data_IF_093426354734
#
_entry.id   IF_093426354734
#
_cell.length_a   1.000
_cell.length_b   1.000
_cell.length_c   1.000
_cell.angle_alpha   90.00
_cell.angle_beta   90.00
_cell.angle_gamma   90.00
#
_symmetry.space_group_name_H-M   'P 1'
#
loop_
_entity.id
_entity.type
_entity.pdbx_description
1 polymer ?
#
# COMPACT_ATOMS: atom_id res chain seq x y z
N UNK A 1 -68.51 23.87 -71.41
CA UNK A 1 -68.37 22.93 -70.59
C UNK A 1 -67.59 22.89 -69.99
N UNK A 2 -66.53 23.04 -70.48
CA UNK A 2 -65.03 22.29 -69.69
C UNK A 2 -64.78 23.30 -68.92
N UNK A 3 -64.50 24.71 -68.49
CA UNK A 3 -64.38 25.91 -67.58
C UNK A 3 -65.19 25.40 -66.04
N UNK A 4 -66.14 24.97 -65.92
CA UNK A 4 -66.77 24.27 -64.88
C UNK A 4 -66.35 22.81 -64.41
N UNK A 5 -65.86 21.85 -64.95
CA UNK A 5 -65.37 20.77 -64.74
C UNK A 5 -63.96 20.87 -63.60
N UNK A 6 -62.91 22.01 -64.38
CA UNK A 6 -61.53 21.91 -63.63
C UNK A 6 -61.79 22.52 -62.32
N UNK A 7 -63.04 23.75 -62.18
CA UNK A 7 -63.26 24.55 -60.84
C UNK A 7 -63.73 23.86 -60.11
N UNK A 8 -64.65 22.87 -59.97
CA UNK A 8 -65.18 21.56 -59.53
C UNK A 8 -63.91 20.40 -58.74
N UNK A 9 -63.49 20.00 -59.60
CA UNK A 9 -61.58 19.58 -59.36
C UNK A 9 -61.02 20.02 -58.18
N UNK A 10 -61.11 21.04 -58.33
CA UNK A 10 -59.88 22.15 -57.85
C UNK A 10 -60.42 22.20 -56.34
N UNK A 11 -61.96 22.60 -55.95
CA UNK A 11 -62.50 22.37 -54.95
C UNK A 11 -62.68 21.44 -54.28
N UNK A 12 -62.84 20.23 -54.97
CA UNK A 12 -62.71 18.77 -54.30
C UNK A 12 -61.32 18.53 -54.01
N UNK A 13 -60.40 18.42 -54.52
CA UNK A 13 -59.43 18.69 -53.98
C UNK A 13 -58.54 19.64 -52.90
N UNK A 14 -58.99 20.92 -52.89
CA UNK A 14 -58.41 21.70 -51.03
C UNK A 14 -59.74 21.36 -50.38
N UNK A 15 -61.28 20.52 -50.76
CA UNK A 15 -61.53 20.13 -49.57
C UNK A 15 -60.90 19.29 -48.71
N UNK A 16 -60.38 17.51 -49.78
CA UNK A 16 -59.79 16.72 -49.87
C UNK A 16 -58.70 17.32 -48.63
N UNK A 17 -57.69 17.96 -49.21
CA UNK A 17 -56.36 18.58 -48.16
C UNK A 17 -57.01 19.06 -47.00
N UNK A 18 -58.07 20.10 -46.76
CA UNK A 18 -58.12 20.53 -45.57
C UNK A 18 -58.61 18.99 -44.82
N UNK A 19 -59.64 18.13 -45.32
CA UNK A 19 -60.12 17.30 -44.48
C UNK A 19 -58.65 16.16 -43.36
N UNK A 20 -57.51 16.32 -44.55
CA UNK A 20 -56.55 15.87 -44.24
C UNK A 20 -55.80 16.70 -43.07
N UNK A 21 -55.46 17.79 -43.16
CA UNK A 21 -54.74 18.39 -42.48
C UNK A 21 -55.15 18.87 -41.14
N UNK A 22 -57.23 18.56 -40.75
CA UNK A 22 -57.45 18.89 -40.24
C UNK A 22 -57.68 17.56 -39.04
N UNK A 23 -58.00 16.26 -39.64
CA UNK A 23 -57.06 14.59 -39.60
C UNK A 23 -56.20 14.21 -38.52
N UNK A 24 -54.77 15.35 -39.36
CA UNK A 24 -53.79 15.29 -38.74
C UNK A 24 -53.29 16.33 -37.28
N UNK A 25 -54.27 17.30 -37.54
CA UNK A 25 -54.14 18.21 -36.54
C UNK A 25 -54.92 17.31 -35.35
N UNK A 26 -55.99 17.03 -35.20
CA UNK A 26 -56.73 16.13 -34.27
C UNK A 26 -56.00 15.02 -33.84
N UNK A 27 -55.22 14.12 -34.76
CA UNK A 27 -54.09 13.24 -34.20
C UNK A 27 -53.14 13.59 -33.66
N UNK A 28 -52.57 15.04 -33.86
CA UNK A 28 -51.24 15.20 -33.25
C UNK A 28 -51.71 16.20 -31.81
N UNK A 29 -52.96 16.77 -31.55
CA UNK A 29 -53.21 17.27 -30.58
C UNK A 29 -53.66 15.88 -29.38
N UNK A 30 -54.45 14.97 -30.35
CA UNK A 30 -54.89 13.70 -29.04
C UNK A 30 -53.56 13.13 -29.05
N UNK A 31 -52.47 12.82 -29.46
CA UNK A 31 -51.16 12.07 -29.08
C UNK A 31 -50.44 13.17 -27.95
N UNK A 32 -50.62 14.46 -28.11
CA UNK A 32 -49.46 15.00 -27.22
C UNK A 32 -50.49 15.41 -26.27
N UNK A 33 -52.28 15.06 -26.25
CA UNK A 33 -52.62 14.98 -25.11
C UNK A 33 -52.80 13.28 -23.80
N UNK A 34 -52.46 12.63 -24.91
CA UNK A 34 -51.90 11.47 -24.08
C UNK A 34 -50.62 11.58 -23.85
N UNK A 35 -49.53 11.94 -24.41
CA UNK A 35 -48.59 12.17 -23.65
C UNK A 35 -48.36 13.05 -22.45
N UNK A 36 -49.02 13.87 -22.55
CA UNK A 36 -49.48 14.86 -21.34
C UNK A 36 -49.87 14.23 -20.21
N UNK A 37 -51.42 13.03 -20.52
CA UNK A 37 -51.87 12.06 -19.54
C UNK A 37 -50.76 10.95 -19.01
N UNK A 38 -50.28 10.74 -19.67
CA UNK A 38 -48.70 9.46 -19.59
C UNK A 38 -47.76 10.62 -18.43
N UNK A 39 -47.60 11.43 -18.61
CA UNK A 39 -46.23 12.66 -17.82
C UNK A 39 -47.10 12.70 -16.66
N UNK A 40 -48.96 12.83 -16.78
CA UNK A 40 -49.21 13.10 -15.06
C UNK A 40 -49.61 11.50 -14.28
N UNK A 41 -49.99 11.11 -15.00
CA UNK A 41 -49.68 9.74 -14.71
C UNK A 41 -48.69 8.62 -14.04
N UNK A 42 -47.06 9.10 -14.64
CA UNK A 42 -46.07 8.99 -14.23
C UNK A 42 -45.30 9.98 -13.33
N UNK A 43 -45.81 11.35 -12.68
CA UNK A 43 -45.53 11.82 -11.75
C UNK A 43 -46.41 12.23 -10.91
N UNK A 44 -48.00 11.25 -10.76
CA UNK A 44 -48.32 10.93 -9.71
C UNK A 44 -48.22 9.76 -9.11
N UNK A 45 -47.84 8.08 -9.93
CA UNK A 45 -47.08 7.13 -9.93
C UNK A 45 -45.81 7.82 -8.97
N UNK A 46 -45.05 8.10 -9.16
CA UNK A 46 -44.01 8.86 -8.75
C UNK A 46 -44.19 9.88 -7.39
N UNK A 47 -44.70 10.58 -6.98
CA UNK A 47 -45.98 11.20 -6.07
C UNK A 47 -45.80 9.89 -4.96
N UNK A 48 -46.67 9.11 -5.35
CA UNK A 48 -47.27 7.47 -4.70
C UNK A 48 -46.79 6.56 -4.34
N UNK A 49 -45.39 6.42 -4.83
CA UNK A 49 -44.60 5.67 -4.74
C UNK A 49 -42.99 6.55 -3.29
N UNK A 50 -43.60 7.96 -3.57
CA UNK A 50 -42.78 8.80 -2.67
C UNK A 50 -43.54 8.57 -1.51
N UNK A 51 -44.86 8.47 -1.29
CA UNK A 51 -45.76 8.53 -0.28
C UNK A 51 -45.91 7.24 0.60
N UNK A 52 -46.33 6.53 0.09
CA UNK A 52 -46.02 4.75 0.33
C UNK A 52 -45.03 3.50 0.50
N UNK A 53 -43.89 3.99 0.49
CA UNK A 53 -42.93 3.16 0.70
C UNK A 53 -43.17 2.61 2.47
N UNK A 54 -43.14 1.94 2.79
CA UNK A 54 -43.50 1.03 4.02
C UNK A 54 -42.32 1.91 4.99
N UNK A 55 -42.41 2.58 6.54
CA UNK A 55 -41.59 3.16 6.78
C UNK A 55 -41.31 1.77 7.40
N UNK A 56 -40.81 0.92 7.11
CA UNK A 56 -39.76 -0.61 7.57
C UNK A 56 -38.34 0.73 8.49
N UNK A 57 -38.20 1.16 9.49
CA UNK A 57 -37.41 0.69 10.60
C UNK A 57 -35.75 0.80 10.04
N UNK A 58 -35.31 0.95 8.90
CA UNK A 58 -34.04 0.86 8.65
C UNK A 58 -33.30 2.21 9.45
N UNK A 59 -33.08 1.71 10.44
CA UNK A 59 -31.78 2.38 10.49
C UNK A 59 -30.83 2.84 9.63
N UNK A 60 -30.65 3.91 9.08
CA UNK A 60 -29.80 4.18 8.26
C UNK A 60 -29.08 4.41 8.45
N UNK A 61 -28.22 3.90 9.81
CA UNK A 61 -26.73 4.25 9.52
C UNK A 61 -26.32 4.70 8.75
N UNK A 62 -26.03 5.53 8.60
CA UNK A 62 -24.90 6.59 7.68
C UNK A 62 -23.87 6.59 8.87
N UNK A 63 -23.06 5.61 8.38
CA UNK A 63 -21.94 5.25 8.83
C UNK A 63 -21.09 6.02 8.24
N UNK A 64 -20.79 7.44 8.79
CA UNK A 64 -19.84 8.72 8.73
C UNK A 64 -18.72 7.95 8.68
N UNK A 65 -18.48 7.49 7.23
CA UNK A 65 -16.50 6.83 6.97
C UNK A 65 -15.96 7.76 7.71
N UNK A 66 -15.20 7.60 8.94
CA UNK A 66 -14.52 9.06 8.72
C UNK A 66 -13.04 8.97 8.31
N UNK A 67 -12.30 9.95 8.22
CA UNK A 67 -11.09 9.98 7.73
C UNK A 67 -10.39 9.21 8.09
N UNK A 68 -9.20 8.19 7.28
CA UNK A 68 -8.59 7.30 8.34
C UNK A 68 -7.90 8.07 9.16
N UNK A 69 -7.37 7.76 10.36
CA UNK A 69 -6.63 8.32 11.81
C UNK A 69 -5.85 7.68 12.06
N UNK A 70 -5.09 8.04 12.26
CA UNK A 70 -3.74 7.59 13.33
C UNK A 70 -3.91 7.59 15.00
N UNK A 71 -3.91 6.02 15.37
CA UNK A 71 -4.18 5.95 16.66
C UNK A 71 -2.76 6.00 17.42
N UNK A 72 -2.13 6.35 18.60
CA UNK A 72 -1.26 5.69 19.28
C UNK A 72 -1.45 4.41 19.62
N UNK A 73 -0.77 3.67 19.82
CA UNK A 73 -0.90 2.25 20.61
C UNK A 73 -0.38 1.92 21.58
N UNK A 74 0.53 2.88 21.89
CA UNK A 74 1.60 2.69 22.64
C UNK A 74 3.30 2.37 22.22
N UNK A 75 4.02 1.84 23.13
CA UNK A 75 5.25 2.22 22.71
C UNK A 75 5.95 0.86 22.95
N UNK A 76 7.11 0.30 22.55
CA UNK A 76 7.92 -0.34 22.56
C UNK A 76 8.48 -0.53 23.94
N UNK A 77 9.03 -1.88 24.39
CA UNK A 77 9.66 -1.97 25.82
C UNK A 77 10.78 -1.30 24.95
N UNK A 78 12.06 -1.07 23.92
CA UNK A 78 13.04 -0.98 23.55
C UNK A 78 12.85 -0.36 21.95
N UNK A 79 13.78 1.27 22.44
CA UNK A 79 13.68 1.87 20.82
C UNK A 79 14.44 1.34 19.64
N UNK A 80 13.90 1.41 18.80
CA UNK A 80 14.33 1.13 17.72
C UNK A 80 14.42 1.57 16.45
N UNK A 81 15.77 1.66 15.80
CA UNK A 81 15.81 2.35 14.35
C UNK A 81 16.68 1.42 13.27
N UNK A 82 16.03 1.66 12.39
CA UNK A 82 16.82 0.00 10.96
C UNK A 82 16.43 -0.92 11.15
N UNK A 83 15.45 -1.27 12.49
CA UNK A 83 15.02 -2.58 12.31
C UNK A 83 14.27 -3.51 11.45
N UNK A 84 13.91 -4.63 11.21
CA UNK A 84 13.04 -4.97 10.28
C UNK A 84 11.52 -5.46 11.25
N UNK A 85 10.51 -5.49 10.86
CA UNK A 85 9.55 -6.06 10.99
C UNK A 85 8.60 -7.22 10.32
N UNK A 86 8.04 -7.74 10.19
CA UNK A 86 7.20 -8.65 9.74
C UNK A 86 5.74 -9.51 9.95
N UNK A 87 4.88 -9.06 10.07
CA UNK A 87 3.34 -9.44 10.20
C UNK A 87 3.42 -11.28 10.25
N UNK A 88 3.42 -12.08 11.29
CA UNK A 88 3.30 -13.90 11.32
C UNK A 88 2.36 -13.80 11.17
N UNK A 89 2.02 -15.36 10.88
CA UNK A 89 0.41 -16.23 10.30
C UNK A 89 -0.62 -16.00 11.42
N UNK A 90 0.18 -15.38 12.52
CA UNK A 90 -0.49 -15.79 13.52
C UNK A 90 -0.99 -14.44 14.07
N UNK A 91 -1.09 -13.18 12.97
CA UNK A 91 -1.85 -11.95 13.18
C UNK A 91 -0.77 -11.20 14.04
N UNK A 92 0.81 -11.47 14.97
CA UNK A 92 1.31 -10.79 15.27
C UNK A 92 2.19 -10.09 14.81
N UNK A 93 3.09 -8.74 14.90
CA UNK A 93 3.91 -7.92 14.45
C UNK A 93 5.80 -8.96 14.95
N UNK A 94 6.38 -9.30 14.76
CA UNK A 94 7.81 -9.65 15.26
C UNK A 94 8.36 -8.72 13.99
N UNK A 95 9.53 -7.57 15.31
CA UNK A 95 10.47 -6.69 15.38
C UNK A 95 11.70 -7.46 15.75
N UNK A 96 12.72 -7.27 14.80
CA UNK A 96 14.12 -7.87 15.20
C UNK A 96 15.35 -6.63 14.43
N UNK A 97 16.43 -6.85 15.86
CA UNK A 97 17.15 -5.76 15.36
C UNK A 97 17.21 -4.51 15.55
N UNK A 98 17.78 -3.48 14.97
CA UNK A 98 18.12 -2.43 14.88
C UNK A 98 18.37 -1.67 16.16
N UNK A 99 19.05 -0.23 16.31
CA UNK A 99 19.90 0.18 16.96
C UNK A 99 19.09 0.80 18.24
N UNK A 100 19.54 0.93 19.42
CA UNK A 100 19.00 1.72 20.86
C UNK A 100 19.27 2.82 20.90
N UNK A 101 19.64 3.83 19.96
CA UNK A 101 20.24 4.82 19.67
C UNK A 101 21.78 5.23 19.71
N UNK A 102 22.61 4.41 20.52
CA UNK A 102 24.10 4.16 19.50
C UNK A 102 24.06 4.05 18.35
N UNK A 103 25.14 3.66 17.60
CA UNK A 103 25.59 2.84 16.31
C UNK A 103 25.52 1.77 16.69
N UNK A 104 24.98 0.87 15.64
CA UNK A 104 24.72 -0.74 15.65
C UNK A 104 25.46 -1.92 16.92
N UNK A 105 25.79 -0.99 18.11
CA UNK A 105 27.06 -1.31 18.99
C UNK A 105 26.51 -2.54 20.16
N UNK A 106 25.30 -2.35 20.38
CA UNK A 106 24.08 -2.99 21.05
C UNK A 106 23.77 -4.49 20.37
N UNK A 107 23.26 -4.49 19.09
CA UNK A 107 22.40 -5.54 18.56
C UNK A 107 23.28 -5.36 17.46
N UNK A 108 24.00 -6.89 17.16
CA UNK A 108 24.44 -7.15 15.50
C UNK A 108 23.36 -7.39 14.60
N UNK A 109 22.70 -6.46 14.89
CA UNK A 109 21.80 -6.88 13.23
C UNK A 109 21.09 -5.05 12.61
N UNK A 110 21.52 -4.53 12.38
CA UNK A 110 20.63 -3.08 11.75
C UNK A 110 20.91 -3.08 10.32
N UNK A 111 19.49 -2.57 9.45
CA UNK A 111 19.39 -2.52 8.22
C UNK A 111 19.78 -3.96 7.47
N UNK A 112 19.57 -5.32 8.05
CA UNK A 112 19.31 -6.68 7.57
C UNK A 112 17.69 -6.65 6.98
N UNK A 113 17.68 -8.18 6.59
CA UNK A 113 16.39 -8.34 6.06
C UNK A 113 15.64 -9.22 6.59
N UNK A 114 14.16 -9.54 6.66
CA UNK A 114 12.88 -10.47 7.44
C UNK A 114 12.81 -10.85 6.17
N UNK A 115 12.14 -11.98 5.95
CA UNK A 115 11.40 -13.13 5.40
C UNK A 115 10.32 -14.09 5.80
N UNK A 116 9.42 -13.85 5.35
CA UNK A 116 7.81 -15.26 6.15
C UNK A 116 8.40 -15.95 5.42
N UNK A 117 9.01 -17.35 5.69
CA UNK A 117 9.18 -18.69 4.31
C UNK A 117 8.13 -19.57 4.27
N UNK A 118 7.70 -20.36 3.40
CA UNK A 118 6.70 -21.43 3.08
C UNK A 118 6.49 -22.18 4.14
N UNK A 119 7.41 -22.82 5.06
CA UNK A 119 6.98 -23.71 5.96
C UNK A 119 6.89 -22.73 7.12
N UNK A 120 6.56 -21.19 7.28
CA UNK A 120 5.68 -20.41 8.29
C UNK A 120 7.20 -19.88 9.50
N UNK A 121 8.51 -20.08 9.30
CA UNK A 121 9.52 -20.12 9.95
C UNK A 121 9.72 -18.42 8.87
N UNK A 122 10.46 -17.28 10.15
CA UNK A 122 10.98 -16.65 9.23
C UNK A 122 12.37 -16.19 9.36
N UNK A 123 13.04 -16.12 8.16
CA UNK A 123 14.54 -15.99 8.07
C UNK A 123 15.05 -14.22 8.02
N UNK A 124 15.78 -13.88 9.00
CA UNK A 124 16.76 -13.26 9.56
C UNK A 124 18.15 -13.21 8.69
N UNK A 125 18.33 -12.10 7.98
CA UNK A 125 19.68 -12.22 7.19
C UNK A 125 20.15 -10.55 7.13
N UNK A 126 21.53 -10.80 7.36
CA UNK A 126 22.33 -9.49 7.35
C UNK A 126 22.32 -9.09 8.42
N UNK A 127 22.87 -7.76 7.97
CA UNK A 127 23.19 -6.34 8.72
C UNK A 127 24.69 -6.40 8.50
N UNK A 128 25.40 -5.80 9.83
CA UNK A 128 26.69 -5.55 9.93
C UNK A 128 27.74 -7.36 10.03
N UNK A 129 27.16 -8.32 10.03
CA UNK A 129 27.64 -9.75 9.81
C UNK A 129 27.19 -10.14 8.49
N UNK A 130 27.27 -11.66 8.35
CA UNK A 130 26.92 -12.35 7.16
C UNK A 130 25.77 -13.32 7.80
N UNK A 131 25.75 -13.02 9.24
CA UNK A 131 24.73 -14.06 10.26
C UNK A 131 23.23 -14.09 9.61
N UNK A 132 22.99 -15.22 9.33
CA UNK A 132 21.56 -15.51 9.25
C UNK A 132 21.51 -16.54 10.69
N UNK A 133 19.44 -16.32 10.83
CA UNK A 133 18.68 -17.38 11.93
C UNK A 133 17.35 -17.11 11.35
N UNK A 134 17.01 -18.28 12.02
CA UNK A 134 15.56 -18.44 11.45
C UNK A 134 14.88 -18.90 13.27
N UNK A 135 13.59 -18.04 12.41
CA UNK A 135 12.44 -18.03 13.96
C UNK A 135 11.39 -18.37 13.97
N UNK A 136 10.99 -19.49 14.66
CA UNK A 136 10.21 -20.05 14.59
C UNK A 136 8.64 -19.51 15.49
N UNK A 137 7.82 -19.34 14.98
CA UNK A 137 6.69 -18.41 15.78
C UNK A 137 5.62 -19.25 16.28
N UNK A 138 5.66 -20.50 16.20
CA UNK A 138 4.83 -21.62 17.17
C UNK A 138 5.98 -21.68 18.03
N UNK A 139 6.77 -21.89 18.21
CA UNK A 139 7.40 -22.64 19.11
C UNK A 139 8.46 -20.79 20.18
N UNK A 140 8.53 -19.74 19.18
CA UNK A 140 9.02 -19.02 20.11
C UNK A 140 10.72 -18.95 19.93
N UNK A 141 11.08 -19.90 19.34
CA UNK A 141 12.74 -20.06 19.21
C UNK A 141 13.36 -19.72 17.99
N UNK A 142 14.82 -19.18 18.47
CA UNK A 142 15.52 -18.76 17.38
C UNK A 142 16.79 -19.56 17.21
N UNK A 143 16.79 -20.17 15.30
CA UNK A 143 17.65 -21.34 15.65
C UNK A 143 18.82 -20.57 15.03
N UNK A 144 20.43 -20.72 15.23
CA UNK A 144 21.29 -20.22 14.14
C UNK A 144 21.20 -21.69 12.96
N UNK A 145 21.51 -20.83 11.84
CA UNK A 145 21.64 -21.40 10.42
C UNK A 145 23.20 -20.94 10.33
N UNK A 146 23.35 -21.75 8.74
CA UNK A 146 24.67 -21.29 8.01
C UNK A 146 24.67 -19.59 7.69
N UNK A 147 25.89 -19.41 7.52
CA UNK A 147 25.84 -17.90 7.18
C UNK A 147 25.55 -17.39 5.58
N UNK A 148 25.05 -16.76 5.38
CA UNK A 148 25.86 -15.86 4.12
C UNK A 148 27.26 -16.33 3.30
N UNK A 149 27.43 -16.35 2.42
CA UNK A 149 28.73 -15.98 1.74
C UNK A 149 29.22 -14.61 1.73
N UNK A 150 28.30 -13.76 1.68
CA UNK A 150 28.53 -12.44 1.43
C UNK A 150 27.91 -11.63 2.63
N UNK A 151 28.82 -11.02 3.51
CA UNK A 151 28.49 -9.77 4.37
C UNK A 151 27.48 -9.04 3.55
N UNK A 152 26.08 -8.59 4.23
CA UNK A 152 24.99 -7.75 2.86
C UNK A 152 24.33 -6.74 4.12
N UNK A 153 24.67 -5.20 4.05
CA UNK A 153 24.12 -4.39 4.82
C UNK A 153 23.45 -3.63 3.89
N UNK A 154 22.18 -3.02 4.12
CA UNK A 154 20.83 -2.14 3.36
C UNK A 154 20.63 -3.19 1.74
N UNK A 155 20.76 -4.38 2.01
CA UNK A 155 20.53 -5.22 0.81
C UNK A 155 18.64 -5.56 0.95
N UNK A 156 18.18 -6.27 -0.16
CA UNK A 156 16.69 -6.28 -0.51
C UNK A 156 16.55 -8.29 -0.55
N UNK A 157 15.67 -8.52 0.05
CA UNK A 157 15.32 -9.85 0.32
C UNK A 157 14.03 -9.75 -0.10
N UNK A 158 14.02 -10.82 -1.72
CA UNK A 158 12.82 -11.52 -2.59
C UNK A 158 12.58 -12.74 -2.57
N UNK A 159 11.24 -13.12 -1.75
CA UNK A 159 10.99 -14.67 -1.53
C UNK A 159 10.31 -14.81 -2.93
N UNK A 160 10.96 -15.78 -4.12
CA UNK A 160 10.96 -16.65 -5.12
C UNK A 160 9.74 -17.30 -5.04
N UNK A 161 9.13 -17.35 -6.51
CA UNK A 161 7.78 -18.36 -6.91
C UNK A 161 7.95 -20.03 -6.04
N UNK A 162 9.31 -20.64 -6.21
CA UNK A 162 9.29 -21.55 -6.05
C UNK A 162 9.52 -21.53 -3.93
N UNK A 163 9.56 -20.59 -3.58
CA UNK A 163 9.49 -20.57 -1.95
C UNK A 163 11.37 -19.93 -1.33
N UNK A 164 12.29 -19.95 -2.18
CA UNK A 164 13.77 -19.67 -1.86
C UNK A 164 13.81 -17.75 -1.49
N UNK A 165 14.80 -17.76 -1.17
CA UNK A 165 14.51 -16.26 -0.98
C UNK A 165 16.42 -15.89 -1.44
N UNK A 166 16.19 -14.88 -2.54
CA UNK A 166 17.10 -14.05 -3.25
C UNK A 166 17.33 -13.28 -2.41
N UNK A 167 18.95 -12.97 -1.94
CA UNK A 167 19.21 -11.98 -1.09
C UNK A 167 20.14 -11.44 -2.03
N UNK A 168 19.70 -9.88 -2.64
CA UNK A 168 20.58 -9.06 -3.61
C UNK A 168 21.36 -7.80 -2.75
N UNK A 169 22.45 -7.19 -3.35
CA UNK A 169 23.08 -6.29 -3.24
C UNK A 169 23.62 -6.08 -1.26
N UNK A 170 23.83 -4.95 -0.91
CA UNK A 170 24.38 -5.09 0.24
C UNK A 170 25.77 -4.27 -0.15
N UNK A 171 26.04 -2.62 -0.50
CA UNK A 171 27.76 -2.59 -1.22
C UNK A 171 28.22 -3.44 -1.91
N UNK A 172 27.67 -4.44 -2.78
CA UNK A 172 28.12 -5.47 -3.69
C UNK A 172 27.47 -5.54 -4.90
N UNK A 173 27.45 -6.21 -5.68
CA UNK A 173 26.86 -7.28 -6.94
C UNK A 173 26.78 -7.86 -6.91
N UNK A 174 27.58 -8.78 -6.15
CA UNK A 174 26.43 -10.21 -5.95
C UNK A 174 25.18 -10.46 -5.34
N UNK A 175 25.13 -11.77 -5.66
CA UNK A 175 23.55 -12.18 -5.23
C UNK A 175 23.16 -13.55 -4.58
N UNK A 176 22.62 -14.38 -3.47
CA UNK A 176 22.67 -15.32 -3.57
C UNK A 176 21.21 -15.95 -3.00
N UNK A 177 21.05 -17.16 -2.96
CA UNK A 177 19.75 -17.69 -2.75
C UNK A 177 19.82 -18.50 -1.63
N UNK A 178 18.84 -18.41 -0.42
CA UNK A 178 18.69 -19.38 0.51
C UNK A 178 17.56 -20.08 0.50
N UNK A 179 17.94 -22.02 0.19
CA UNK A 179 17.14 -22.69 -0.14
C UNK A 179 15.87 -23.05 1.59
N UNK A 180 15.10 -22.42 1.78
CA UNK A 180 14.72 -23.23 2.90
C UNK A 180 13.96 -24.44 3.32
N UNK A 181 14.28 -25.73 2.44
CA UNK A 181 14.37 -26.98 2.20
C UNK A 181 15.78 -27.59 2.50
N UNK A 182 16.67 -27.33 2.35
CA UNK A 182 17.83 -27.66 2.47
C UNK A 182 18.58 -26.92 3.51
N UNK A 183 17.89 -25.51 3.84
CA UNK A 183 19.11 -24.62 4.59
C UNK A 183 19.94 -24.38 4.64
N UNK A 184 20.38 -24.12 2.89
CA UNK A 184 21.23 -23.79 2.72
C UNK A 184 21.70 -22.70 1.66
N UNK A 185 22.54 -21.81 1.04
CA UNK A 185 22.86 -20.72 1.15
C UNK A 185 23.72 -20.79 -0.58
N UNK A 186 23.69 -20.67 -1.46
CA UNK A 186 23.89 -20.97 -2.88
C UNK A 186 24.35 -19.22 -3.51
N UNK A 187 25.59 -19.45 -4.19
CA UNK A 187 25.95 -18.22 -4.76
C UNK A 187 24.85 -17.93 -6.25
N UNK A 188 24.40 -16.97 -7.01
CA UNK A 188 23.91 -16.87 -7.93
C UNK A 188 24.48 -15.97 -8.83
N UNK A 189 24.16 -15.72 -10.13
CA UNK A 189 24.69 -14.74 -11.09
C UNK A 189 24.88 -13.50 -10.11
N UNK A 190 25.89 -12.82 -10.55
CA UNK A 190 26.05 -11.43 -10.08
C UNK A 190 24.79 -10.00 -10.83
N UNK A 191 24.58 -8.69 -10.27
CA UNK A 191 23.93 -8.11 -10.87
C UNK A 191 24.83 -6.79 -11.80
N UNK A 192 24.88 -6.29 -12.56
CA UNK A 192 25.97 -5.56 -13.76
C UNK A 192 26.53 -4.32 -12.67
N UNK A 193 25.89 -3.92 -11.38
CA UNK A 193 26.67 -2.98 -10.82
C UNK A 193 26.35 -3.49 -9.11
N UNK A 194 26.78 -3.05 -8.44
CA UNK A 194 26.95 -3.23 -6.82
C UNK A 194 25.48 -2.38 -6.43
N UNK A 195 24.80 -3.10 -5.10
CA UNK A 195 23.79 -1.37 -5.13
C UNK A 195 23.67 -1.70 -3.24
N UNK A 196 23.31 -0.44 -2.72
CA UNK A 196 23.12 -0.50 -1.42
C UNK A 196 22.02 0.35 -0.99
N UNK A 197 20.81 0.50 -0.30
CA UNK A 197 19.58 0.94 -0.16
C UNK A 197 19.17 1.06 -1.52
N UNK A 198 19.37 0.43 -2.26
CA UNK A 198 18.14 0.62 -3.57
C UNK A 198 16.83 -0.87 -3.06
N UNK A 199 15.75 -0.53 -3.54
CA UNK A 199 14.57 -1.67 -3.84
C UNK A 199 13.94 -2.71 -4.92
N UNK A 200 13.57 -3.32 -3.95
CA UNK A 200 13.23 -4.91 -5.05
C UNK A 200 11.55 -5.02 -5.53
N UNK A 201 11.53 -5.60 -6.53
CA UNK A 201 9.79 -5.99 -6.21
C UNK A 201 9.88 -7.44 -6.62
N UNK A 202 9.09 -8.29 -6.07
CA UNK A 202 9.08 -9.75 -7.14
C UNK A 202 7.57 -9.30 -8.11
N UNK A 203 8.31 -9.46 -9.60
CA UNK A 203 6.66 -9.24 -10.66
C UNK A 203 5.96 -10.27 -10.77
N UNK A 204 4.58 -10.12 -11.48
CA UNK A 204 3.35 -11.21 -11.84
C UNK A 204 4.35 -12.09 -12.02
N UNK A 205 5.53 -12.21 -13.27
CA UNK A 205 5.83 -13.54 -14.00
C UNK A 205 6.71 -14.04 -12.82
N UNK A 206 7.10 -13.77 -11.71
CA UNK A 206 8.10 -14.57 -11.16
C UNK A 206 9.75 -13.49 -11.00
N UNK A 207 10.10 -12.83 -12.07
CA UNK A 207 11.06 -11.99 -12.03
C UNK A 207 11.21 -11.15 -11.05
N UNK A 208 12.71 -10.89 -10.76
CA UNK A 208 12.77 -9.74 -9.71
C UNK A 208 13.41 -8.62 -10.03
N UNK A 209 12.66 -7.00 -10.12
CA UNK A 209 12.67 -5.78 -10.57
C UNK A 209 13.87 -5.68 -9.28
N UNK A 210 15.10 -5.07 -9.57
CA UNK A 210 16.17 -4.30 -9.03
C UNK A 210 16.28 -2.89 -9.10
N UNK A 211 15.71 -1.80 -8.68
CA UNK A 211 15.85 -0.36 -8.78
C UNK A 211 16.82 0.34 -8.20
N UNK A 212 17.73 1.51 -8.76
CA UNK A 212 18.10 2.45 -7.95
C UNK A 212 19.60 2.01 -6.93
N UNK A 213 19.11 2.96 -5.55
CA UNK A 213 20.71 2.60 -4.62
C UNK A 213 21.62 3.54 -4.84
N UNK A 214 22.69 3.00 -4.74
CA UNK A 214 24.02 3.57 -4.49
C UNK A 214 24.94 2.18 -4.05
N UNK A 215 26.80 2.45 -5.25
CA UNK A 215 27.57 1.37 -5.12
C UNK A 215 27.62 1.30 -3.68
N UNK A 216 27.98 2.83 -2.64
CA UNK A 216 28.46 2.16 -1.27
C UNK A 216 27.56 3.29 -0.55
N UNK A 217 27.74 3.29 0.51
CA UNK A 217 26.90 4.51 1.54
C UNK A 217 27.32 5.73 1.23
N UNK A 218 27.98 6.11 0.38
CA UNK A 218 29.19 7.68 -0.17
C UNK A 218 29.14 7.66 -0.81
N UNK A 219 28.72 6.93 -2.39
CA UNK A 219 29.10 7.15 -3.60
C UNK A 219 27.75 6.41 -4.59
N UNK A 220 27.65 6.78 -6.09
CA UNK A 220 27.02 6.14 -6.98
C UNK A 220 25.92 5.87 -6.97
N UNK A 221 24.97 7.14 -6.47
CA UNK A 221 23.72 6.74 -6.88
C UNK A 221 23.09 6.47 -8.56
N UNK A 222 22.43 5.72 -8.75
CA UNK A 222 22.14 5.30 -9.68
C UNK A 222 20.54 5.29 -10.23
N UNK A 223 20.03 5.65 -11.39
CA UNK A 223 18.75 5.45 -11.79
C UNK A 223 18.85 4.08 -12.66
N UNK A 224 20.01 3.23 -12.38
CA UNK A 224 19.74 2.02 -13.45
C UNK A 224 18.50 0.95 -12.83
N UNK A 225 18.27 -0.32 -13.56
CA UNK A 225 17.36 -1.32 -13.12
C UNK A 225 17.73 -2.47 -13.60
N UNK A 226 17.40 -3.81 -12.93
CA UNK A 226 18.14 -5.25 -13.49
C UNK A 226 17.11 -6.25 -12.90
N UNK A 227 16.52 -7.03 -13.97
CA UNK A 227 15.68 -8.35 -13.48
C UNK A 227 16.70 -9.24 -13.22
N UNK A 228 15.92 -10.01 -12.18
CA UNK A 228 17.01 -11.43 -12.03
C UNK A 228 15.49 -12.33 -12.65
N UNK A 229 16.22 -12.85 -13.16
CA UNK A 229 15.18 -14.57 -13.23
C UNK A 229 15.82 -15.89 -12.42
N UNK A 230 14.54 -16.23 -11.82
CA UNK A 230 14.63 -17.09 -10.87
C UNK A 230 15.14 -18.84 -11.94
N UNK A 231 14.15 -18.82 -12.82
CA UNK A 231 14.11 -19.86 -14.12
C UNK A 231 16.04 -19.88 -14.14
N UNK A 232 16.70 -19.17 -14.95
CA UNK A 232 17.60 -19.26 -15.38
C UNK A 232 19.07 -18.43 -14.18
N UNK A 233 18.64 -17.83 -13.39
CA UNK A 233 19.55 -17.35 -12.42
C UNK A 233 20.29 -16.13 -12.77
N UNK A 234 19.97 -15.92 -14.23
CA UNK A 234 20.59 -14.30 -14.82
C UNK A 234 20.60 -13.18 -14.25
N UNK A 235 21.04 -12.29 -14.80
CA UNK A 235 20.74 -10.80 -13.46
C UNK A 235 20.56 -10.15 -15.62
N UNK A 236 19.38 -9.40 -15.77
CA UNK A 236 19.68 -8.58 -17.07
C UNK A 236 19.08 -7.19 -17.12
N UNK A 237 19.90 -6.26 -17.65
CA UNK A 237 19.25 -4.83 -17.39
C UNK A 237 17.95 -4.57 -18.19
N UNK A 238 17.36 -3.23 -17.61
CA UNK A 238 16.07 -3.08 -18.07
C UNK A 238 16.23 -1.31 -18.09
N UNK A 239 14.81 -1.23 -18.56
CA UNK A 239 14.88 0.55 -18.51
C UNK A 239 14.83 0.68 -17.23
N UNK A 240 15.49 2.47 -17.29
CA UNK A 240 16.22 3.37 -16.52
C UNK A 240 15.12 4.12 -15.41
N UNK A 241 15.36 4.49 -14.30
CA UNK A 241 14.48 5.93 -13.86
C UNK A 241 14.67 6.94 -14.67
N UNK A 242 14.02 7.75 -14.37
CA UNK A 242 14.21 9.53 -15.09
C UNK A 242 14.79 10.04 -14.15
N UNK A 243 14.66 9.92 -12.86
CA UNK A 243 15.71 10.19 -11.46
C UNK A 243 16.64 9.18 -10.84
N UNK A 244 18.03 9.57 -10.80
CA UNK A 244 18.73 8.48 -9.78
C UNK A 244 18.37 8.78 -8.56
N UNK A 245 18.11 7.53 -7.43
CA UNK A 245 17.37 7.47 -6.02
C UNK A 245 18.03 6.38 -5.13
N UNK A 246 18.79 6.52 -4.43
CA UNK A 246 18.59 5.82 -3.02
C UNK A 246 17.69 6.05 -1.85
N UNK A 247 16.98 4.84 -0.97
CA UNK A 247 16.77 5.40 0.44
C UNK A 247 15.17 5.39 -0.05
N UNK A 248 14.65 5.39 -1.54
CA UNK A 248 13.37 5.35 -1.78
C UNK A 248 12.48 4.39 -1.27
N UNK A 249 11.35 4.41 -2.00
CA UNK A 249 10.33 2.76 -1.61
C UNK A 249 10.04 2.54 -2.88
N UNK A 250 9.26 0.98 -2.82
CA UNK A 250 9.02 0.44 -4.17
C UNK A 250 7.64 -0.04 -3.93
N UNK A 251 6.77 0.23 -4.57
CA UNK A 251 5.26 -0.89 -4.57
C UNK A 251 4.71 -1.36 -5.67
N UNK A 252 3.88 -2.41 -5.44
CA UNK A 252 3.74 -3.11 -6.84
C UNK A 252 2.13 -2.93 -6.45
N UNK A 253 1.93 -2.22 -7.48
CA UNK A 253 0.38 -2.15 -7.92
C UNK A 253 -0.77 -3.00 -8.34
N UNK A 254 -2.22 -2.69 -8.15
CA UNK A 254 -3.01 -3.75 -8.48
C UNK A 254 -3.20 -3.84 -10.07
N UNK A 255 -2.72 -3.40 -11.05
CA UNK A 255 -2.45 -3.03 -12.31
C UNK A 255 -1.17 -4.09 -12.84
N UNK A 256 -0.25 -4.69 -11.47
CA UNK A 256 0.99 -4.81 -11.75
C UNK A 256 2.30 -4.07 -12.05
N UNK A 257 1.81 -2.57 -12.39
CA UNK A 257 2.90 -1.25 -12.41
C UNK A 257 3.53 -1.45 -11.55
N UNK A 258 4.89 -0.72 -10.69
CA UNK A 258 5.92 -0.87 -10.02
C UNK A 258 5.79 1.07 -9.39
N UNK A 259 5.46 1.14 -8.47
CA UNK A 259 5.69 2.83 -8.09
C UNK A 259 6.65 2.61 -7.29
N UNK A 260 7.39 3.58 -7.55
CA UNK A 260 8.88 4.24 -6.96
C UNK A 260 8.29 5.92 -6.62
N UNK A 261 8.83 6.02 -5.57
CA UNK A 261 8.35 7.04 -4.84
C UNK A 261 9.75 7.41 -3.72
N UNK A 262 9.92 9.02 -3.49
CA UNK A 262 11.16 9.63 -3.08
C UNK A 262 12.34 9.01 -2.79
N UNK A 263 13.38 9.17 -1.98
CA UNK A 263 14.16 8.80 -2.12
C UNK A 263 15.56 10.02 -2.01
N UNK A 264 16.69 9.79 -1.73
CA UNK A 264 17.85 11.01 -2.07
C UNK A 264 18.31 10.76 -3.20
N UNK A 265 18.38 12.05 -3.88
CA UNK A 265 19.11 12.20 -5.15
C UNK A 265 20.54 11.91 -5.35
N UNK A 266 21.54 12.09 -6.61
CA UNK A 266 22.87 12.17 -6.66
C UNK A 266 23.17 13.16 -5.77
N UNK A 267 22.51 14.39 -6.03
CA UNK A 267 23.17 16.10 -5.85
C UNK A 267 22.80 16.26 -4.08
N UNK A 268 21.97 15.25 -3.23
CA UNK A 268 22.12 14.44 -2.10
C UNK A 268 20.75 15.49 -1.79
N UNK A 269 19.79 15.91 -2.26
CA UNK A 269 18.51 16.30 -2.68
C UNK A 269 17.31 15.26 -2.17
N UNK A 270 16.35 15.70 -1.01
CA UNK A 270 15.46 14.79 -0.96
C UNK A 270 14.28 14.75 -2.05
N UNK A 271 13.66 14.04 -2.92
CA UNK A 271 12.69 13.88 -4.04
C UNK A 271 11.24 13.59 -3.33
N UNK A 272 10.24 14.68 -4.06
CA UNK A 272 9.42 14.36 -4.44
C UNK A 272 8.47 13.56 -4.83
N UNK A 273 9.44 13.39 -5.99
CA UNK A 273 9.26 13.06 -7.43
C UNK A 273 8.83 10.79 -7.29
N UNK A 274 8.05 10.88 -8.21
CA UNK A 274 7.45 9.57 -8.27
C UNK A 274 7.80 8.68 -9.61
N UNK A 275 7.64 7.73 -10.09
CA UNK A 275 7.96 7.09 -10.82
C UNK A 275 7.19 5.59 -11.51
N UNK A 276 6.66 5.33 -12.47
CA UNK A 276 6.10 4.15 -12.52
C UNK A 276 6.58 3.33 -13.95
N UNK A 277 7.13 1.83 -13.59
CA UNK A 277 7.58 1.03 -14.16
C UNK A 277 6.64 0.61 -14.89
N UNK A 278 6.58 -0.11 -16.42
CA UNK A 278 5.82 -0.83 -16.85
C UNK A 278 6.57 -2.22 -17.15
N UNK A 279 6.51 -3.49 -16.57
CA UNK A 279 6.98 -4.74 -16.67
C UNK A 279 6.88 -5.45 -18.17
N UNK A 280 5.82 -4.88 -18.80
CA UNK A 280 5.67 -5.44 -20.24
C UNK A 280 6.55 -4.50 -21.56
N UNK A 281 6.66 -3.52 -21.14
CA UNK A 281 7.30 -2.23 -22.04
C UNK A 281 9.20 -2.49 -21.05
N UNK A 282 9.32 -2.62 -20.09
CA UNK A 282 10.33 -2.50 -19.19
C UNK A 282 10.34 -1.00 -19.61
N UNK A 283 9.47 0.28 -19.02
CA UNK A 283 9.63 1.59 -19.41
C UNK A 283 9.34 2.25 -18.11
N UNK A 284 9.92 2.90 -17.95
CA UNK A 284 9.56 4.10 -16.61
C UNK A 284 9.13 5.55 -17.24
N UNK A 285 7.86 5.67 -16.71
CA UNK A 285 7.23 7.21 -16.97
C UNK A 285 7.12 7.67 -15.66
N UNK A 286 7.30 9.21 -15.38
CA UNK A 286 6.93 10.22 -14.30
C UNK A 286 5.61 10.19 -13.94
N UNK A 287 5.50 9.89 -13.13
CA UNK A 287 3.57 10.25 -12.59
C UNK A 287 3.71 11.74 -11.53
N UNK A 288 2.62 11.67 -10.93
CA UNK A 288 2.05 12.45 -10.18
C UNK A 288 3.32 12.35 -8.99
N UNK A 289 3.41 14.02 -8.26
CA UNK A 289 4.58 14.17 -7.25
C UNK A 289 3.51 14.30 -5.85
N UNK A 290 5.18 13.62 -5.20
CA UNK A 290 4.11 14.15 -3.76
C UNK A 290 4.43 15.77 -3.33
N UNK A 291 3.65 16.07 -2.52
CA UNK A 291 3.76 17.45 -1.60
C UNK A 291 4.98 17.59 -1.04
N UNK A 292 5.45 16.66 -0.49
CA UNK A 292 6.37 16.77 0.51
C UNK A 292 7.79 15.76 -0.07
N UNK A 293 9.00 16.52 0.00
CA UNK A 293 10.14 15.28 -0.66
C UNK A 293 10.53 14.75 0.94
N UNK A 294 10.67 13.25 0.33
CA UNK A 294 11.46 12.79 1.55
C UNK A 294 12.07 11.29 1.21
N UNK A 295 13.31 11.22 1.81
CA UNK A 295 13.89 9.70 1.87
C UNK A 295 13.64 8.77 3.17
N UNK A 296 13.94 7.71 2.96
CA UNK A 296 13.89 6.76 4.52
C UNK A 296 12.62 6.52 5.06
N UNK A 297 11.41 7.20 4.32
CA UNK A 297 10.39 6.57 4.73
C UNK A 297 9.69 5.05 4.19
N UNK A 298 8.44 5.07 4.73
CA UNK A 298 8.19 3.88 4.27
C UNK A 298 6.71 4.09 3.65
N UNK A 299 6.13 2.95 2.34
CA UNK A 299 5.31 2.96 1.53
C UNK A 299 4.44 1.28 1.71
N UNK A 300 3.38 1.49 2.01
CA UNK A 300 2.15 0.47 2.20
C UNK A 300 0.86 0.30 1.67
N UNK A 301 1.13 -0.03 0.36
CA UNK A 301 0.03 -0.96 -0.64
C UNK A 301 -1.55 -0.68 0.17
N UNK A 302 -2.57 -0.20 0.10
CA UNK A 302 -3.63 -0.45 0.82
C UNK A 302 -4.29 -0.99 0.20
N UNK A 303 -5.44 -1.85 0.81
CA UNK A 303 -6.58 -2.83 0.60
C UNK A 303 -7.54 -2.39 -0.37
N UNK A 304 -7.38 -1.12 -0.74
CA UNK A 304 -8.25 -0.45 -1.98
C UNK A 304 -7.19 -0.14 -2.54
N UNK A 305 -6.32 -0.26 -3.10
CA UNK A 305 -5.01 -0.03 -4.13
C UNK A 305 -4.18 1.05 -3.50
N UNK A 306 -4.56 2.16 -3.09
CA UNK A 306 -3.79 3.04 -2.75
C UNK A 306 -2.53 2.51 -2.37
N UNK A 307 -1.41 4.02 -2.21
CA UNK A 307 0.03 3.83 -1.77
C UNK A 307 -0.13 4.45 -0.23
N UNK A 308 -0.16 4.56 0.54
CA UNK A 308 0.35 5.17 1.76
C UNK A 308 1.79 5.87 2.18
N UNK A 309 2.26 6.81 1.98
CA UNK A 309 3.70 7.19 2.19
C UNK A 309 3.45 7.55 3.76
N UNK A 310 4.52 7.45 4.63
CA UNK A 310 4.72 7.91 5.99
C UNK A 310 5.84 8.43 6.36
N UNK A 311 6.83 9.61 7.14
CA UNK A 311 7.07 9.76 7.45
C UNK A 311 8.69 9.76 6.58
N UNK A 312 9.78 9.92 6.85
CA UNK A 312 10.96 9.99 6.47
C UNK A 312 11.66 11.40 7.04
N UNK A 313 12.84 11.67 5.94
CA UNK A 313 13.05 12.90 5.71
C UNK A 313 13.23 13.46 5.38
N UNK A 314 13.05 14.81 5.30
CA UNK A 314 12.82 15.75 4.11
C UNK A 314 13.83 16.89 4.17
N UNK A 315 13.79 17.79 3.55
CA UNK A 315 15.10 19.19 3.41
C UNK A 315 15.39 19.67 4.81
N UNK A 316 14.58 19.74 5.68
CA UNK A 316 14.27 20.76 7.20
C UNK A 316 14.11 19.90 8.37
N UNK A 317 12.99 18.84 7.86
CA UNK A 317 13.07 18.12 9.33
C UNK A 317 12.60 16.59 9.30
N UNK A 318 12.69 15.96 10.32
CA UNK A 318 12.02 14.83 10.25
C UNK A 318 10.70 14.43 10.23
N UNK A 319 10.25 14.09 9.30
CA UNK A 319 8.55 13.82 9.03
C UNK A 319 7.77 13.11 10.22
N UNK A 320 6.20 13.65 10.12
CA UNK A 320 5.28 13.38 10.51
C UNK A 320 4.07 13.30 9.85
N UNK A 321 4.30 13.53 8.22
CA UNK A 321 3.25 13.55 7.66
C UNK A 321 3.23 12.46 6.46
N UNK A 322 2.24 12.09 5.95
CA UNK A 322 1.39 11.28 5.43
C UNK A 322 0.81 11.64 4.13
N UNK A 323 0.89 11.01 3.12
CA UNK A 323 0.11 11.17 1.53
C UNK A 323 0.09 9.88 1.28
N UNK A 324 -1.39 10.05 0.48
CA UNK A 324 -1.74 8.49 -0.56
C UNK A 324 -1.76 8.99 -1.60
N UNK A 325 -1.26 8.11 -2.65
CA UNK A 325 -1.09 7.91 -4.22
C UNK A 325 -2.14 7.00 -4.36
N UNK A 326 -3.05 7.54 -5.39
CA UNK A 326 -3.76 6.68 -6.16
C UNK A 326 -3.35 6.69 -7.47
N UNK A 327 -3.27 5.34 -7.88
CA UNK A 327 -2.87 4.77 -9.06
C UNK A 327 -3.94 5.10 -10.17
N UNK A 328 -5.59 5.14 -9.77
CA UNK A 328 -6.24 5.26 -10.89
C UNK A 328 -6.64 6.57 -11.21
N UNK A 329 -5.79 7.81 -11.21
CA UNK A 329 -5.39 9.26 -11.13
C UNK A 329 -4.64 9.43 -11.41
N UNK A 330 -3.40 8.49 -10.63
CA UNK A 330 -1.84 9.11 -10.63
C UNK A 330 -1.94 10.54 -10.04
N UNK A 331 -2.77 10.66 -9.14
CA UNK A 331 -2.70 11.86 -8.16
C UNK A 331 -2.06 11.47 -6.49
N UNK A 332 -1.41 12.43 -5.72
CA UNK A 332 -1.03 12.19 -4.77
C UNK A 332 -2.24 13.24 -3.51
N UNK A 333 -2.61 12.38 -2.81
CA UNK A 333 -3.31 13.27 -1.45
C UNK A 333 -2.48 13.59 -0.32
N UNK A 334 -2.45 14.67 0.08
CA UNK A 334 -2.30 14.60 2.09
C UNK A 334 -2.94 14.09 2.47
N UNK A 335 -2.83 13.03 3.55
CA UNK A 335 -3.66 12.02 4.55
C UNK A 335 -3.39 12.84 6.10
N UNK A 336 -4.03 12.44 6.71
CA UNK A 336 -3.98 12.76 8.01
C UNK A 336 -2.28 12.06 8.64
N UNK A 337 -1.72 12.91 9.55
CA UNK A 337 -0.55 12.80 10.20
C UNK A 337 -0.40 12.29 10.79
N UNK A 338 0.60 11.62 11.08
CA UNK A 338 1.35 10.23 12.33
C UNK A 338 1.18 11.60 13.70
N UNK A 339 1.39 11.08 14.33
CA UNK A 339 1.48 11.78 15.84
C UNK A 339 2.74 11.89 16.00
N UNK A 340 4.01 10.99 15.90
CA UNK A 340 5.63 11.28 15.66
C UNK A 340 5.72 11.07 14.46
N UNK A 341 7.23 11.96 14.70
CA UNK A 341 7.69 12.02 13.40
C UNK A 341 8.73 11.43 13.31
N UNK A 342 9.42 10.37 12.39
CA UNK A 342 9.83 9.37 12.06
C UNK A 342 10.47 8.88 10.76
N UNK A 343 11.78 8.10 10.90
CA UNK A 343 12.22 7.93 10.09
C UNK A 343 13.45 6.46 9.91
N UNK A 344 13.90 5.85 9.01
CA UNK A 344 14.08 4.31 9.47
C UNK A 344 13.05 4.09 10.54
N UNK A 345 11.93 3.96 10.46
CA UNK A 345 10.93 3.07 10.64
C UNK A 345 10.33 2.11 9.84
N UNK A 346 9.62 1.27 10.43
CA UNK A 346 9.09 -0.16 9.65
C UNK A 346 7.40 0.34 10.02
N UNK A 347 6.71 0.04 8.68
CA UNK A 347 4.91 -0.24 8.49
C UNK A 347 4.93 -1.42 7.86
N UNK A 348 4.11 -2.66 8.83
CA UNK A 348 3.55 -3.62 8.31
C UNK A 348 1.80 -3.49 7.95
N UNK A 349 1.72 -4.02 6.72
CA UNK A 349 0.07 -3.48 6.76
C UNK A 349 -0.42 -5.33 7.26
N UNK A 350 -1.64 -4.73 7.88
CA UNK A 350 -1.74 -6.24 8.69
C UNK A 350 -3.10 -7.09 8.18
N UNK A 351 -3.79 -7.88 8.45
CA UNK A 351 -4.61 -8.56 7.55
C UNK A 351 -5.83 -8.01 7.24
N UNK A 352 -6.29 -7.07 8.19
CA UNK A 352 -7.69 -6.37 8.07
C UNK A 352 -7.04 -5.35 6.87
N UNK A 353 -6.16 -5.10 6.46
CA UNK A 353 -6.21 -3.96 5.63
C UNK A 353 -5.09 -2.22 6.15
N UNK A 354 -5.33 -2.13 7.67
CA UNK A 354 -4.68 -0.88 8.52
C UNK A 354 -3.11 -1.22 8.47
N UNK A 355 -2.41 -0.13 8.70
CA UNK A 355 -0.80 -0.12 9.15
C UNK A 355 -0.19 0.35 10.15
N UNK A 356 0.17 -0.85 10.78
CA UNK A 356 1.16 -0.89 11.92
C UNK A 356 2.55 -0.33 11.48
N UNK A 357 2.70 0.94 11.96
CA UNK A 357 4.15 1.86 11.99
C UNK A 357 4.85 1.71 13.32
N UNK A 358 5.95 1.30 13.13
CA UNK A 358 6.87 1.12 14.64
C UNK A 358 8.57 1.89 14.61
N UNK A 359 8.70 1.96 15.53
CA UNK A 359 10.23 2.67 15.97
C UNK A 359 10.44 3.78 15.22
N UNK A 360 11.67 3.48 14.25
CA UNK A 360 12.56 5.05 13.64
C UNK A 360 13.18 5.57 14.40
N UNK A 361 14.16 6.23 13.72
CA UNK A 361 14.91 7.89 14.83
C UNK A 361 13.79 8.43 14.71
N UNK A 362 13.71 9.54 16.09
CA UNK A 362 12.58 10.49 16.96
C UNK A 362 11.65 9.54 16.72
N UNK A 363 10.99 8.73 16.63
CA UNK A 363 9.99 7.81 16.91
C UNK A 363 10.25 7.02 18.10
N UNK A 364 11.44 6.94 18.40
CA UNK A 364 12.11 6.42 19.53
C UNK A 364 11.13 4.43 19.74
N UNK A 365 10.56 4.69 20.86
CA UNK A 365 10.09 3.51 21.05
C UNK A 365 8.31 3.58 20.40
N UNK A 366 7.88 4.70 20.14
CA UNK A 366 6.54 4.45 19.66
C UNK A 366 6.09 3.74 18.30
N UNK A 367 4.69 3.04 19.01
CA UNK A 367 3.96 2.47 17.58
C UNK A 367 2.52 3.44 17.20
N UNK A 368 2.31 3.04 15.77
CA UNK A 368 0.99 4.33 15.91
C UNK A 368 0.63 3.21 14.71
N UNK A 369 -1.00 3.28 14.89
CA UNK A 369 -1.94 2.44 13.65
C UNK A 369 -2.57 3.38 13.17
N UNK A 370 -2.35 3.23 11.68
CA UNK A 370 -3.43 4.07 10.51
C UNK A 370 -4.84 3.27 10.31
N UNK A 371 -5.81 3.32 10.68
CA UNK A 371 -6.97 2.62 10.99
C UNK A 371 -7.68 3.03 8.98
N UNK A 372 -7.54 2.32 8.22
CA UNK A 372 -8.10 2.87 7.11
C UNK A 372 -9.69 2.96 6.98
N UNK A 373 -10.38 2.32 7.51
CA UNK A 373 -11.62 1.85 7.76
C UNK A 373 -12.43 3.14 8.51
N UNK A 374 -11.70 3.90 8.99
CA UNK A 374 -11.75 4.86 9.95
C UNK A 374 -12.87 4.47 11.02
N UNK A 375 -12.40 3.18 11.60
CA UNK A 375 -13.71 2.00 13.43
C UNK A 375 -12.41 2.45 13.94
N UNK A 376 -12.91 2.25 15.24
CA UNK A 376 -11.94 2.60 16.22
C UNK A 376 -11.04 1.17 16.60
N UNK A 377 -9.78 1.28 16.88
CA UNK A 377 -9.05 0.14 16.67
C UNK A 377 -9.00 -0.99 18.53
N UNK A 378 -9.55 -1.52 18.64
CA UNK A 378 -9.06 -2.59 19.60
C UNK A 378 -7.59 -2.69 20.54
N UNK A 379 -7.30 -2.23 21.38
CA UNK A 379 -6.21 -2.29 22.25
C UNK A 379 -4.88 -3.74 21.86
N UNK A 380 -3.63 -2.58 21.66
CA UNK A 380 -2.45 -3.46 21.55
C UNK A 380 -2.14 -4.09 22.76
N UNK A 381 -1.41 -5.19 22.92
CA UNK A 381 -0.48 -5.62 23.74
C UNK A 381 0.58 -6.16 23.28
N UNK A 382 1.66 -5.81 24.43
CA UNK A 382 3.40 -6.46 23.78
C UNK A 382 3.34 -7.47 24.74
N UNK A 383 4.39 -8.78 24.38
CA UNK A 383 4.85 -9.73 25.06
C UNK A 383 6.10 -9.84 25.04
N UNK A 384 6.31 -10.26 25.78
CA UNK A 384 8.19 -10.19 25.42
C UNK A 384 8.62 -11.73 25.25
N UNK A 385 9.43 -12.40 24.21
CA UNK A 385 9.84 -13.46 24.05
C UNK A 385 11.28 -13.26 24.64
N UNK A 386 12.07 -14.19 24.84
CA UNK A 386 13.75 -14.02 25.47
C UNK A 386 14.35 -13.35 24.16
N UNK A 387 15.74 -12.33 24.58
CA UNK A 387 16.76 -12.14 23.84
C UNK A 387 17.08 -11.90 23.23
N UNK A 388 15.73 -10.90 21.60
CA UNK A 388 16.37 -10.39 20.60
C UNK A 388 15.42 -9.89 20.28
N UNK A 389 14.20 -10.17 20.39
CA UNK A 389 13.31 -9.76 19.32
C UNK A 389 12.01 -9.58 20.21
N UNK A 390 11.05 -8.73 20.03
CA UNK A 390 9.63 -8.39 20.61
C UNK A 390 8.85 -8.39 19.66
N UNK A 391 7.35 -8.82 20.13
CA UNK A 391 6.19 -9.25 19.60
C UNK A 391 4.98 -8.35 19.58
N UNK A 392 4.67 -7.57 19.08
CA UNK A 392 4.04 -6.34 19.05
C UNK A 392 2.54 -7.07 18.48
N UNK A 393 1.58 -7.12 19.80
CA UNK A 393 0.16 -7.84 19.42
C UNK A 393 -1.07 -6.70 18.81
N UNK A 394 -0.98 -6.57 17.76
CA UNK A 394 -2.42 -6.14 17.69
C UNK A 394 -3.81 -7.36 17.64
N UNK A 395 -4.41 -7.39 18.70
CA UNK A 395 -5.32 -7.98 18.89
C UNK A 395 -6.88 -7.56 18.40
N UNK A 396 -7.52 -8.28 17.65
CA UNK A 396 -8.74 -8.16 16.94
C UNK A 396 -9.57 -8.87 18.41
N UNK A 397 -10.56 -7.65 19.28
CA UNK A 397 -11.39 -8.25 20.32
C UNK A 397 -12.81 -8.57 18.72
N UNK A 398 -13.05 -9.75 18.68
CA UNK A 398 -14.32 -9.61 18.76
C UNK A 398 -15.29 -8.85 19.42
N UNK A 399 -16.03 -7.93 18.81
CA UNK A 399 -16.63 -7.45 19.17
C UNK A 399 -18.20 -7.97 20.63
N UNK A 400 -17.39 -8.05 21.81
CA UNK A 400 -18.37 -8.52 22.83
C UNK A 400 -19.37 -7.73 22.70
N UNK A 401 -20.26 -8.21 22.52
CA UNK A 401 -22.06 -7.65 22.47
C UNK A 401 -21.83 -6.91 24.27
N UNK A 402 -22.21 -5.72 24.47
CA UNK A 402 -22.87 -5.03 25.16
C UNK A 402 -23.31 -6.34 25.82
N UNK A 403 -22.52 -6.12 27.28
CA UNK A 403 -23.35 -6.75 28.69
C UNK A 403 -22.13 -6.78 29.99
N UNK A 404 -21.03 -6.90 29.94
CA UNK A 404 -20.40 -6.93 30.20
C UNK A 404 -19.40 -5.76 31.48
N UNK A 405 -20.32 -4.32 31.11
CA UNK A 405 -19.63 -3.24 31.28
C UNK A 405 -21.16 -1.99 32.01
N UNK A 406 -21.87 -2.78 32.19
CA UNK A 406 -23.14 -2.35 33.33
C UNK A 406 -23.10 -1.77 34.93
N UNK A 407 -21.39 -2.88 35.34
CA UNK A 407 -21.45 -2.78 36.91
C UNK A 407 -20.02 -2.23 37.44
N UNK A 408 -19.22 -2.05 36.53
CA UNK A 408 -18.12 -1.20 37.10
C UNK A 408 -18.58 0.52 37.68
N UNK A 409 -19.42 1.22 36.75
CA UNK A 409 -19.22 2.60 37.24
C UNK A 409 -20.61 2.78 38.00
N UNK A 410 -20.70 1.92 39.12
CA UNK A 410 -21.51 2.04 40.17
C UNK A 410 -20.41 2.03 42.18
N UNK A 411 -19.47 1.39 41.63
CA UNK A 411 -18.60 1.52 42.90
C UNK A 411 -17.62 2.01 43.23
N UNK A 412 -17.78 3.21 43.20
CA UNK A 412 -16.82 4.66 43.17
C UNK A 412 -17.46 5.68 43.90
N UNK A 413 -18.77 5.66 44.17
CA UNK A 413 -19.39 6.47 44.87
C UNK A 413 -19.79 6.15 46.37
N UNK A 414 -19.28 5.25 46.88
CA UNK A 414 -19.22 4.58 48.46
C UNK A 414 -18.29 3.71 48.77
N UNK A 415 -16.51 5.09 49.21
CA UNK A 415 -15.74 4.89 50.08
C UNK A 415 -15.00 5.78 50.14
#
# INVERSE_FOLDING_TARGET
MEINSESNQLMAETKKQSKWWHHRRTKIIGLSFIVLIILTISLALILEFSIHSPKDLYSTTTTTVQPPVWYATGNMNTRRERHTAILLKNGEVLVTGGSDGNYCVSTKRCEHTVSMLTNGKVLVAGGDSSGAELYDAVSGIWTAIENMKTVRIGHTASILTDGKVLVAGGETHSAEIYDPVTENWTMTSSMHRPRYQHTAAVLANGTVLVAGGSKTVYEGITNTCELYNPVTGIWTVTGKMNQRRMQHTMSVLANGKILVTGGLSDARQYLKSAELYDPLTGIWKTTGNMSFPRAKHTASTLRNGKVLVSGGLGSSLVRYSTELYDPSTEIWTVANNMNKERYFHTASVLENGDVLVTGGFQGYNSAELYVSSGEIPVVITETTSSSNAHKVLVTKEKTLSNDRYKNAIENYKNL
#
